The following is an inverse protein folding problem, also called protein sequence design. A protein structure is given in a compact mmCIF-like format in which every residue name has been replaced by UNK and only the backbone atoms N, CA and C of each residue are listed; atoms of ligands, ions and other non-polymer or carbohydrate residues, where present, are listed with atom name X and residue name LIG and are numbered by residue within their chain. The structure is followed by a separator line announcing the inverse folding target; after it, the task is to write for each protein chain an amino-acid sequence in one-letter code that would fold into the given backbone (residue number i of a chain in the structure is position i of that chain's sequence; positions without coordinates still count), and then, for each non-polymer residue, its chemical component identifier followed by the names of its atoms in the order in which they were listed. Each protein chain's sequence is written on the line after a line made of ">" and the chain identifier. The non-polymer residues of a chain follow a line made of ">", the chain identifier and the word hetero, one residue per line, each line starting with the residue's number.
data_IF_795667238283
#
_entry.id   IF_795667238283
#
_cell.length_a   1.000
_cell.length_b   1.000
_cell.length_c   1.000
_cell.angle_alpha   90.00
_cell.angle_beta   90.00
_cell.angle_gamma   90.00
#
_symmetry.space_group_name_H-M   'P 1'
#
loop_
_entity.id
_entity.type
_entity.pdbx_description
1 polymer ?
#
# COMPACT_ATOMS: atom_id res chain seq x y z
N UNK A 1 -13.51 5.54 -22.13
CA UNK A 1 -13.82 6.31 -20.71
C UNK A 1 -13.67 4.97 -20.06
N UNK A 2 -13.85 3.71 -20.01
CA UNK A 2 -13.21 2.53 -19.37
C UNK A 2 -11.40 2.25 -19.10
N UNK A 3 -10.94 2.70 -19.61
CA UNK A 3 -9.40 3.03 -19.17
C UNK A 3 -8.93 4.33 -17.96
N UNK A 4 -10.21 5.04 -18.38
CA UNK A 4 -10.12 6.06 -17.01
C UNK A 4 -10.70 5.69 -15.74
N UNK A 5 -11.56 5.22 -15.70
CA UNK A 5 -12.52 4.00 -14.72
C UNK A 5 -11.48 3.17 -13.83
N UNK A 6 -10.82 2.89 -14.74
CA UNK A 6 -9.58 1.32 -14.55
C UNK A 6 -8.60 2.10 -13.86
N UNK A 7 -8.02 3.34 -14.37
CA UNK A 7 -6.81 3.85 -13.78
C UNK A 7 -6.98 5.20 -12.17
N UNK A 8 -8.50 5.14 -11.99
CA UNK A 8 -9.22 5.81 -10.79
C UNK A 8 -9.39 4.80 -9.91
N UNK A 9 -9.53 3.36 -10.25
CA UNK A 9 -10.06 1.99 -9.53
C UNK A 9 -8.77 1.81 -8.67
N UNK A 10 -7.04 1.60 -9.60
CA UNK A 10 -6.20 1.58 -9.40
C UNK A 10 -5.58 2.93 -8.18
N UNK A 11 -5.72 4.16 -8.54
CA UNK A 11 -5.90 5.29 -7.65
C UNK A 11 -5.87 5.03 -5.94
N UNK A 12 -7.31 4.12 -6.49
CA UNK A 12 -8.04 4.35 -5.56
C UNK A 12 -7.36 2.94 -4.46
N UNK A 13 -7.34 1.69 -5.58
CA UNK A 13 -6.19 1.11 -4.74
C UNK A 13 -5.05 1.31 -3.87
N UNK A 14 -4.09 2.46 -4.20
CA UNK A 14 -2.95 2.56 -4.02
C UNK A 14 -3.46 3.65 -2.25
N UNK A 15 -4.65 4.50 -2.81
CA UNK A 15 -4.50 5.02 -1.15
C UNK A 15 -5.40 3.64 -0.06
N UNK A 16 -6.08 2.81 -0.52
CA UNK A 16 -6.69 1.54 0.33
C UNK A 16 -4.79 1.11 0.93
N UNK A 17 -4.52 0.74 0.11
CA UNK A 17 -3.23 0.28 0.83
C UNK A 17 -2.54 1.05 1.35
N UNK A 18 -2.38 2.33 1.25
CA UNK A 18 -1.91 3.21 1.94
C UNK A 18 -2.64 3.24 4.07
N UNK A 19 -3.68 3.21 3.23
CA UNK A 19 -4.89 3.14 4.74
C UNK A 19 -4.29 1.90 5.66
N UNK A 20 -4.57 0.48 4.76
CA UNK A 20 -4.47 -0.48 5.20
C UNK A 20 -2.60 -1.23 5.99
N UNK A 21 -2.15 -0.30 5.15
CA UNK A 21 -0.59 -0.45 5.58
C UNK A 21 0.07 0.87 6.71
N UNK A 22 -0.24 1.44 6.21
CA UNK A 22 0.13 2.84 7.07
C UNK A 22 -0.85 2.81 8.46
N UNK A 23 -1.90 2.67 8.65
CA UNK A 23 -2.51 2.68 9.81
C UNK A 23 -1.67 2.27 11.14
N UNK A 24 -1.95 0.53 10.81
CA UNK A 24 -0.84 -0.26 11.78
C UNK A 24 0.68 0.34 12.04
N UNK A 25 0.63 0.58 10.87
CA UNK A 25 2.36 0.93 10.88
C UNK A 25 2.77 2.33 11.74
N UNK A 26 1.77 3.21 11.45
CA UNK A 26 1.50 4.48 12.69
C UNK A 26 0.98 3.66 14.11
N UNK A 27 -0.05 3.75 14.33
CA UNK A 27 -0.28 2.43 15.72
C UNK A 27 0.58 2.23 16.49
N UNK A 28 1.20 1.47 15.53
CA UNK A 28 2.42 0.49 16.18
C UNK A 28 3.86 1.53 16.82
N UNK A 29 4.08 2.44 15.74
CA UNK A 29 4.76 3.70 15.78
C UNK A 29 4.79 4.44 17.46
N UNK A 30 3.23 4.88 17.45
CA UNK A 30 3.21 5.43 18.72
C UNK A 30 2.80 4.79 20.14
N UNK A 31 2.73 3.43 19.67
CA UNK A 31 2.79 2.33 20.78
C UNK A 31 4.43 2.22 21.01
N UNK A 32 5.38 2.12 20.82
CA UNK A 32 6.84 2.25 20.89
C UNK A 32 6.73 3.54 21.48
N UNK A 33 6.61 4.52 20.53
CA UNK A 33 7.18 5.77 21.73
C UNK A 33 6.40 5.86 23.03
N UNK A 34 5.18 4.97 22.59
CA UNK A 34 4.54 4.90 24.67
C UNK A 34 5.40 3.96 25.62
N UNK A 35 6.22 3.18 25.00
CA UNK A 35 7.08 2.33 25.36
C UNK A 35 6.23 0.97 26.32
N UNK A 36 5.37 0.84 25.36
CA UNK A 36 3.48 0.23 25.29
C UNK A 36 4.14 -1.46 24.74
N UNK A 37 5.06 -1.33 23.78
CA UNK A 37 5.34 -2.04 22.54
C UNK A 37 6.65 -2.44 22.80
N UNK A 38 7.32 -3.75 22.98
CA UNK A 38 9.14 -4.07 22.82
C UNK A 38 10.19 -3.29 21.84
N UNK A 39 11.47 -3.06 21.00
CA UNK A 39 11.91 -2.78 20.74
C UNK A 39 11.75 -3.06 19.62
N UNK A 40 11.68 -4.48 19.23
CA UNK A 40 11.97 -5.40 17.70
C UNK A 40 10.54 -5.37 17.32
N UNK A 41 9.54 -4.53 17.45
CA UNK A 41 8.89 -4.32 17.09
C UNK A 41 8.52 -3.17 15.56
N UNK A 42 9.54 -2.57 15.82
CA UNK A 42 10.55 -1.48 14.79
C UNK A 42 10.68 -2.83 13.21
N UNK A 43 11.15 -3.70 13.46
CA UNK A 43 11.49 -4.19 12.10
C UNK A 43 9.82 -4.75 11.74
N UNK A 44 8.69 -5.23 12.62
CA UNK A 44 7.25 -5.33 11.68
C UNK A 44 6.85 -4.27 11.15
N UNK A 45 7.38 -3.02 11.60
CA UNK A 45 7.19 -1.68 11.37
C UNK A 45 7.59 -1.15 9.71
N UNK A 46 9.13 -1.83 10.12
CA UNK A 46 9.80 -1.65 8.95
C UNK A 46 9.06 -2.56 7.37
N UNK A 47 9.05 -3.75 8.00
CA UNK A 47 8.07 -4.64 7.16
C UNK A 47 7.07 -4.44 6.25
N UNK A 48 6.46 -3.80 7.21
CA UNK A 48 5.06 -3.42 6.29
C UNK A 48 5.18 -1.83 5.84
N UNK A 49 5.57 -0.73 6.35
CA UNK A 49 6.14 -0.07 5.61
C UNK A 49 6.61 -0.03 4.36
N UNK A 50 7.77 -0.98 3.96
CA UNK A 50 8.47 -1.44 2.87
C UNK A 50 7.52 -2.09 1.51
N UNK A 51 6.70 -3.47 2.01
CA UNK A 51 5.53 -3.62 1.55
C UNK A 51 4.56 -2.62 0.93
N UNK A 52 3.84 -1.97 1.91
CA UNK A 52 2.73 -0.47 1.48
C UNK A 52 3.47 0.13 0.71
N UNK A 53 4.44 0.73 0.55
CA UNK A 53 5.46 1.53 -0.32
C UNK A 53 5.75 0.63 -1.85
N UNK A 54 6.30 -0.66 -2.04
CA UNK A 54 6.26 -1.11 -2.81
C UNK A 54 5.11 -1.48 -4.09
N UNK A 55 3.53 -1.62 -2.97
CA UNK A 55 2.53 -1.80 -3.66
C UNK A 55 1.56 -0.87 -4.10
N UNK A 56 1.74 0.48 -3.01
CA UNK A 56 1.10 1.70 -3.57
C UNK A 56 1.92 2.08 -4.47
N UNK A 57 3.27 2.28 -4.91
CA UNK A 57 3.95 2.69 -6.07
C UNK A 57 3.56 1.50 -7.27
N UNK A 58 3.68 0.21 -7.14
CA UNK A 58 2.87 -0.63 -8.06
C UNK A 58 1.36 -0.06 -8.85
N UNK A 59 0.41 0.06 -7.82
CA UNK A 59 -0.86 0.71 -8.10
C UNK A 59 -0.91 2.44 -8.74
N UNK A 60 -0.02 2.71 -8.38
CA UNK A 60 0.33 4.20 -8.76
C UNK A 60 0.75 4.45 -10.14
N UNK A 61 1.66 3.70 -10.64
CA UNK A 61 2.43 3.22 -11.90
C UNK A 61 0.54 2.41 -12.57
N UNK A 62 -0.24 1.45 -12.20
CA UNK A 62 -1.56 1.02 -12.92
C UNK A 62 -2.11 2.16 -13.07
N UNK A 63 -2.35 3.20 -12.25
CA UNK A 63 -3.04 3.85 -12.17
C UNK A 63 -2.68 4.95 -13.60
N UNK A 64 -1.57 5.69 -13.63
CA UNK A 64 -1.03 5.86 -14.52
C UNK A 64 -0.77 5.62 -16.14
N UNK A 65 -1.06 4.76 -15.80
CA UNK A 65 -1.51 3.26 -17.58
C UNK A 65 -3.25 3.30 -17.47
N UNK A 66 -3.74 3.66 -16.97
CA UNK A 66 -5.27 3.22 -16.88
C UNK A 66 -5.53 1.96 -16.97
N UNK A 67 -4.64 1.25 -15.98
CA UNK A 67 -4.67 -0.31 -16.28
C UNK A 67 -5.35 -0.72 -14.86
N UNK A 68 -6.68 -1.73 -14.87
CA UNK A 68 -7.42 -1.97 -13.73
C UNK A 68 -6.35 -2.75 -12.46
N UNK A 69 -6.51 -2.74 -11.50
CA UNK A 69 -5.82 -3.54 -10.69
C UNK A 69 -5.98 -5.04 -10.61
N UNK A 70 -6.91 -5.44 -11.09
CA UNK A 70 -7.04 -6.60 -11.07
C UNK A 70 -6.59 -7.00 -12.38
N UNK A 71 -6.03 -6.91 -13.00
CA UNK A 71 -6.29 -6.94 -14.29
C UNK A 71 -4.53 -8.06 -14.46
N UNK A 72 -4.91 -9.02 -15.20
CA UNK A 72 -4.03 -10.46 -15.41
C UNK A 72 -2.77 -9.84 -16.36
N UNK A 73 -1.85 -9.90 -16.23
CA UNK A 73 -0.74 -10.20 -17.01
C UNK A 73 -0.75 -11.52 -18.14
N UNK A 74 -1.06 -11.15 -19.90
CA UNK A 74 -1.47 -11.86 -20.31
C UNK A 74 -0.40 -13.31 -20.38
N UNK A 75 0.09 -14.48 -19.67
CA UNK A 75 0.78 -15.12 -19.80
C UNK A 75 0.86 -16.03 -21.43
N UNK A 76 1.98 -15.78 -21.85
CA UNK A 76 2.02 -16.52 -23.48
C UNK A 76 2.61 -17.99 -23.12
#
# INVERSE_FOLDING_TARGET
>A
MKAFLDGTASFLAALATLAICGLPSWFTYKAIEANVAPWWAWFAVAALCGVGILMTFAFLRKAAGGIAPSRERKRR
#
